data_IF_156066813345
#
_entry.id   IF_156066813345
#
_cell.length_a   1.000
_cell.length_b   1.000
_cell.length_c   1.000
_cell.angle_alpha   90.00
_cell.angle_beta   90.00
_cell.angle_gamma   90.00
#
_symmetry.space_group_name_H-M   'P 1'
#
loop_
_entity.id
_entity.type
_entity.pdbx_description
1 polymer ?
#
# COMPACT_ATOMS: atom_id res chain seq x y z
N UNK A 1 37.94 53.99 3.11
CA UNK A 1 36.93 52.95 4.55
C UNK A 1 36.41 54.37 5.60
N UNK A 2 36.10 55.46 5.09
CA UNK A 2 35.55 56.11 6.34
C UNK A 2 34.33 56.48 5.59
N UNK A 3 33.81 56.51 4.64
CA UNK A 3 32.75 56.96 3.55
C UNK A 3 31.62 55.75 3.71
N UNK A 4 32.13 54.75 3.94
CA UNK A 4 31.06 53.47 4.28
C UNK A 4 30.04 53.43 5.54
N UNK A 5 31.60 53.66 6.58
CA UNK A 5 30.90 53.48 7.99
C UNK A 5 29.70 54.91 8.32
N UNK A 6 30.15 56.31 7.87
CA UNK A 6 29.44 57.32 7.92
C UNK A 6 27.73 56.77 7.09
N UNK A 7 27.97 56.42 6.24
CA UNK A 7 26.52 55.89 5.73
C UNK A 7 26.17 55.11 5.90
N UNK A 8 26.16 53.89 7.10
CA UNK A 8 25.94 52.91 7.59
C UNK A 8 25.37 53.70 9.14
N UNK A 9 25.96 54.57 9.75
CA UNK A 9 25.25 55.39 10.62
C UNK A 9 24.47 56.36 10.70
N UNK A 10 24.27 57.04 9.39
CA UNK A 10 23.17 57.89 8.80
C UNK A 10 22.32 57.04 8.82
N UNK A 11 22.26 56.10 7.98
CA UNK A 11 20.84 54.39 8.05
C UNK A 11 20.38 54.19 9.18
N UNK A 12 20.87 54.12 10.60
CA UNK A 12 21.00 53.25 12.01
C UNK A 12 21.62 52.29 11.85
N UNK A 13 22.31 51.66 11.01
CA UNK A 13 23.09 50.46 10.06
C UNK A 13 24.20 50.17 10.87
N UNK A 14 24.28 50.89 11.29
CA UNK A 14 25.92 50.07 12.42
C UNK A 14 26.43 48.87 12.80
N UNK A 15 25.16 48.25 13.01
CA UNK A 15 25.48 46.95 13.35
C UNK A 15 25.08 45.92 12.24
N UNK A 16 24.80 46.15 11.18
CA UNK A 16 24.18 45.68 9.87
C UNK A 16 25.04 44.61 9.26
N UNK A 17 26.50 45.03 9.55
CA UNK A 17 27.76 43.51 9.58
C UNK A 17 27.44 42.58 10.60
N UNK A 18 27.56 42.87 11.74
CA UNK A 18 27.22 41.79 12.93
C UNK A 18 25.79 41.50 12.85
N UNK A 19 24.82 41.51 12.03
CA UNK A 19 23.70 41.14 12.26
C UNK A 19 23.86 40.10 11.04
N UNK A 20 24.33 40.53 9.45
CA UNK A 20 24.54 40.10 8.58
C UNK A 20 25.95 38.21 9.17
N UNK A 21 26.59 38.53 10.26
CA UNK A 21 27.54 37.44 10.75
C UNK A 21 26.86 36.69 11.50
N UNK A 22 25.49 36.95 11.96
CA UNK A 22 24.86 36.30 13.03
C UNK A 22 24.28 35.44 12.17
N UNK A 23 23.16 35.86 11.44
CA UNK A 23 22.38 35.53 10.46
C UNK A 23 23.17 34.29 9.76
N UNK A 24 24.16 34.70 9.00
CA UNK A 24 24.97 33.38 8.22
C UNK A 24 25.45 32.16 9.15
N UNK A 25 25.68 32.74 10.68
CA UNK A 25 25.75 31.55 11.21
C UNK A 25 25.11 30.85 12.35
N UNK A 26 23.90 31.38 12.16
CA UNK A 26 22.89 30.56 12.31
C UNK A 26 22.31 29.88 11.48
N UNK A 27 21.90 30.48 10.07
CA UNK A 27 21.48 29.55 8.38
C UNK A 27 23.40 28.20 8.99
N UNK A 28 24.01 28.95 8.73
CA UNK A 28 25.11 27.63 8.81
C UNK A 28 25.12 26.60 9.76
N UNK A 29 24.88 26.88 11.16
CA UNK A 29 24.17 25.68 12.25
C UNK A 29 23.10 24.55 11.93
N UNK A 30 22.02 25.99 11.44
CA UNK A 30 20.74 25.32 10.94
C UNK A 30 21.14 24.31 9.70
N UNK A 31 22.13 24.74 8.89
CA UNK A 31 22.31 23.73 7.58
C UNK A 31 23.09 22.02 8.51
N UNK A 32 23.81 22.61 9.84
CA UNK A 32 24.69 21.59 10.01
C UNK A 32 23.60 20.56 10.84
N UNK A 33 23.05 21.39 11.82
CA UNK A 33 21.85 20.13 12.50
C UNK A 33 21.24 19.42 11.54
N UNK A 34 20.72 20.38 10.22
CA UNK A 34 19.63 19.45 9.28
C UNK A 34 20.56 18.08 8.68
N UNK A 35 21.65 18.68 8.58
CA UNK A 35 22.78 17.87 8.00
C UNK A 35 22.79 16.44 8.75
N UNK A 36 23.21 16.76 10.27
CA UNK A 36 23.87 15.87 11.67
C UNK A 36 22.13 15.52 11.41
N UNK A 37 20.85 15.65 11.39
CA UNK A 37 19.54 15.05 11.86
C UNK A 37 19.13 14.05 10.46
N UNK A 38 20.12 14.28 9.25
CA UNK A 38 19.72 13.93 8.31
C UNK A 38 20.40 12.45 7.93
N UNK A 39 21.13 12.10 9.06
CA UNK A 39 22.11 10.62 9.35
C UNK A 39 21.15 9.60 10.58
N UNK A 40 19.71 10.10 10.41
CA UNK A 40 18.97 9.09 10.82
C UNK A 40 18.79 7.48 9.97
N UNK A 41 19.91 6.61 10.74
CA UNK A 41 19.64 5.40 10.52
C UNK A 41 19.49 4.44 9.32
N UNK A 42 20.64 5.02 8.56
CA UNK A 42 20.58 3.90 6.86
C UNK A 42 21.31 2.93 7.63
N UNK A 43 20.70 2.12 7.81
CA UNK A 43 21.43 0.61 8.42
C UNK A 43 21.92 0.53 6.73
N UNK A 44 22.71 0.27 6.34
CA UNK A 44 23.48 0.07 4.84
C UNK A 44 23.33 -1.31 4.75
N UNK A 45 22.93 -1.82 5.64
CA UNK A 45 23.15 -3.45 5.52
C UNK A 45 21.40 -3.99 5.82
N UNK A 46 21.07 -4.85 4.91
CA UNK A 46 19.76 -5.11 4.20
C UNK A 46 20.01 -6.57 4.35
N UNK A 47 18.80 -7.27 5.43
CA UNK A 47 18.51 -8.68 5.37
C UNK A 47 17.42 -9.21 4.89
N UNK A 48 17.19 -10.25 4.42
CA UNK A 48 16.05 -11.09 3.68
C UNK A 48 15.53 -11.52 4.81
N UNK A 49 14.08 -11.20 5.10
CA UNK A 49 13.33 -12.05 6.32
C UNK A 49 12.50 -13.29 5.95
N UNK A 50 12.02 -13.05 4.53
CA UNK A 50 11.92 -14.00 4.07
C UNK A 50 12.28 -14.89 2.31
N UNK A 51 11.36 -15.56 1.86
CA UNK A 51 11.87 -16.16 0.54
C UNK A 51 11.50 -15.18 -0.66
N UNK A 52 12.08 -14.44 -1.61
CA UNK A 52 11.79 -13.17 -2.16
C UNK A 52 12.18 -13.18 -3.21
N UNK A 53 12.28 -12.54 -4.75
CA UNK A 53 13.00 -12.04 -5.82
C UNK A 53 13.66 -10.70 -6.07
N UNK A 54 14.62 -10.61 -6.23
CA UNK A 54 15.27 -9.17 -6.76
C UNK A 54 14.36 -9.06 -8.19
N UNK A 55 14.29 -7.48 -8.53
CA UNK A 55 13.59 -7.36 -9.46
C UNK A 55 14.36 -6.35 -10.02
N UNK A 56 14.39 -6.27 -11.54
CA UNK A 56 14.97 -4.65 -12.38
C UNK A 56 14.84 -3.39 -12.12
N UNK A 57 13.09 -3.10 -11.41
CA UNK A 57 12.71 -2.14 -10.88
C UNK A 57 12.15 -1.84 -10.06
N UNK A 58 11.76 -0.86 -9.02
CA UNK A 58 10.83 -0.89 -7.85
C UNK A 58 9.45 -0.85 -7.82
N UNK A 59 9.37 -2.24 -8.31
CA UNK A 59 7.76 -2.57 -8.79
C UNK A 59 7.35 -4.02 -8.92
N UNK A 60 6.54 -4.26 -8.47
CA UNK A 60 6.34 -6.03 -9.06
C UNK A 60 6.16 -6.23 -10.23
N UNK A 61 5.70 -5.23 -11.23
CA UNK A 61 5.69 -5.16 -13.16
C UNK A 61 7.15 -5.71 -13.44
N UNK A 62 8.17 -5.48 -12.90
CA UNK A 62 9.65 -5.44 -13.57
C UNK A 62 9.94 -6.64 -13.27
N UNK A 63 10.64 -7.00 -14.78
CA UNK A 63 11.27 -8.47 -14.36
C UNK A 63 12.19 -9.07 -13.26
N UNK A 64 12.30 -10.60 -13.10
CA UNK A 64 12.96 -10.72 -11.78
C UNK A 64 14.38 -11.04 -12.40
N UNK A 65 14.93 -10.54 -11.47
CA UNK A 65 16.82 -10.83 -11.73
C UNK A 65 17.06 -12.45 -11.51
N UNK A 66 16.94 -12.26 -9.82
CA UNK A 66 17.11 -13.98 -9.27
C UNK A 66 16.46 -13.63 -8.04
N UNK A 67 16.97 -15.22 -7.17
CA UNK A 67 15.79 -15.91 -6.38
C UNK A 67 16.53 -15.17 -5.10
N UNK A 68 15.98 -14.91 -3.77
CA UNK A 68 16.71 -14.57 -2.75
C UNK A 68 16.13 -14.79 -1.55
N UNK A 69 17.11 -15.62 -0.62
CA UNK A 69 16.10 -16.26 0.29
C UNK A 69 16.80 -15.46 1.87
N UNK A 70 15.38 -15.81 3.04
CA UNK A 70 15.44 -15.35 3.94
C UNK A 70 16.98 -15.60 4.67
N UNK A 71 17.40 -14.59 5.24
CA UNK A 71 18.82 -14.59 6.12
C UNK A 71 19.82 -13.98 5.08
N UNK A 72 19.49 -14.06 3.98
CA UNK A 72 20.75 -13.38 2.75
C UNK A 72 21.10 -11.80 3.05
N UNK A 73 22.02 -11.19 3.04
CA UNK A 73 22.76 -9.96 3.52
C UNK A 73 22.76 -9.23 2.13
N UNK A 74 22.29 -8.04 2.20
CA UNK A 74 22.86 -7.03 0.93
C UNK A 74 23.43 -5.89 1.31
N UNK A 75 23.92 -4.63 0.55
CA UNK A 75 23.87 -3.57 0.92
C UNK A 75 23.02 -2.62 0.44
N UNK A 76 22.49 -1.81 0.87
CA UNK A 76 21.10 -0.67 0.21
C UNK A 76 22.18 0.25 -0.45
N UNK A 77 21.62 0.28 -1.62
CA UNK A 77 22.00 1.68 -2.70
C UNK A 77 21.02 2.51 -2.60
N UNK A 78 19.80 2.61 -2.68
CA UNK A 78 18.88 3.79 -2.69
C UNK A 78 16.96 3.00 -2.63
N UNK A 79 16.38 3.75 -2.24
CA UNK A 79 14.87 3.30 -1.81
C UNK A 79 14.07 4.26 -2.77
N UNK A 80 13.06 3.56 -3.24
CA UNK A 80 12.07 4.17 -3.72
C UNK A 80 10.90 3.65 -3.42
N UNK A 81 10.25 4.39 -2.55
CA UNK A 81 8.75 4.22 -2.36
C UNK A 81 8.95 3.19 -1.12
N UNK A 82 8.50 1.93 -1.62
CA UNK A 82 9.03 0.47 -0.54
C UNK A 82 9.76 0.12 -0.72
N UNK A 83 10.28 0.25 -1.79
CA UNK A 83 11.44 -0.75 -2.88
C UNK A 83 12.57 -0.38 -2.49
N UNK A 84 13.64 -1.29 -2.26
CA UNK A 84 14.93 -1.03 -1.59
C UNK A 84 15.59 -1.27 -2.97
N UNK A 85 16.81 -0.67 -3.07
CA UNK A 85 17.75 -0.93 -4.44
C UNK A 85 18.80 -2.09 -3.28
N UNK A 86 19.38 -3.23 -3.63
CA UNK A 86 20.29 -3.89 -2.93
C UNK A 86 21.56 -4.07 -4.13
N UNK A 87 22.69 -4.59 -3.27
CA UNK A 87 23.45 -5.16 -4.17
C UNK A 87 24.12 -6.02 -3.14
N UNK A 88 24.27 -7.55 -3.78
CA UNK A 88 24.97 -8.34 -2.88
C UNK A 88 26.94 -7.67 -2.52
N UNK A 89 27.89 -7.95 -1.53
CA UNK A 89 28.77 -7.73 -1.14
C UNK A 89 30.00 -8.24 -1.92
N UNK A 90 29.59 -9.64 -2.62
CA UNK A 90 30.76 -9.30 -4.23
C UNK A 90 30.44 -9.05 -5.09
N UNK A 91 28.93 -8.08 -5.53
CA UNK A 91 28.66 -7.26 -6.75
C UNK A 91 28.34 -8.18 -7.65
N UNK A 92 27.95 -9.58 -7.55
CA UNK A 92 27.60 -9.96 -8.67
C UNK A 92 25.58 -9.92 -8.50
N UNK A 93 25.36 -9.68 -7.50
CA UNK A 93 23.92 -9.67 -7.79
C UNK A 93 23.32 -8.16 -7.15
N UNK A 94 22.85 -7.16 -8.26
CA UNK A 94 22.10 -5.98 -8.20
C UNK A 94 20.27 -5.85 -8.78
N UNK A 95 19.66 -5.39 -7.68
CA UNK A 95 18.30 -5.81 -8.18
C UNK A 95 17.34 -4.64 -6.73
N UNK A 96 16.29 -4.56 -6.86
CA UNK A 96 15.24 -3.89 -6.10
C UNK A 96 14.56 -5.47 -5.40
N UNK A 97 14.38 -5.30 -4.44
CA UNK A 97 13.79 -5.91 -3.40
C UNK A 97 12.67 -5.36 -2.42
N UNK A 98 11.25 -5.78 -2.39
CA UNK A 98 10.27 -5.53 -1.67
C UNK A 98 10.62 -5.04 -0.24
N UNK A 99 10.57 -4.06 0.42
CA UNK A 99 11.28 -3.48 2.13
C UNK A 99 10.52 -4.11 2.88
N UNK A 100 9.07 -4.88 3.01
CA UNK A 100 8.49 -5.53 3.79
C UNK A 100 8.86 -6.95 3.89
N UNK A 101 9.74 -7.36 2.85
CA UNK A 101 10.67 -8.47 2.94
C UNK A 101 12.29 -8.57 3.74
N UNK A 102 12.25 -7.54 4.08
CA UNK A 102 13.49 -7.22 4.55
C UNK A 102 13.06 -6.44 6.38
N UNK A 103 14.83 -6.66 6.79
CA UNK A 103 14.74 -6.13 8.01
C UNK A 103 14.26 -4.39 8.49
N UNK A 104 14.14 -3.53 7.03
CA UNK A 104 13.70 -2.45 7.32
C UNK A 104 12.32 -2.48 7.43
N UNK A 105 11.37 -3.49 7.49
CA UNK A 105 10.34 -3.50 7.43
C UNK A 105 9.64 -1.92 6.95
N UNK A 106 9.26 -1.35 5.89
CA UNK A 106 9.00 -0.31 5.29
C UNK A 106 7.60 0.17 5.66
N UNK A 107 6.67 -0.44 6.66
CA UNK A 107 5.11 -0.30 6.56
C UNK A 107 5.16 0.91 7.52
N UNK A 108 6.10 1.51 8.51
CA UNK A 108 6.40 2.46 9.32
C UNK A 108 5.83 3.33 9.16
N UNK A 109 4.98 4.23 8.38
CA UNK A 109 4.68 5.81 8.84
C UNK A 109 3.72 5.45 10.19
N UNK A 110 3.19 4.53 10.63
CA UNK A 110 2.28 4.86 11.60
C UNK A 110 3.22 4.84 12.72
N UNK A 111 2.24 5.58 14.23
CA UNK A 111 2.63 5.31 14.77
C UNK A 111 3.07 3.81 15.54
N UNK A 112 4.41 3.02 16.24
CA UNK A 112 4.39 1.78 16.27
C UNK A 112 4.07 1.24 17.01
N UNK A 113 3.37 2.31 18.09
CA UNK A 113 2.22 1.65 19.29
C UNK A 113 0.65 1.89 18.86
N UNK A 114 0.59 2.63 17.93
CA UNK A 114 -0.85 2.17 17.43
C UNK A 114 -1.32 1.26 16.54
N UNK A 115 -2.30 0.46 17.29
CA UNK A 115 -2.82 -0.54 16.87
C UNK A 115 -4.01 -0.39 16.70
N UNK A 116 -4.56 0.64 15.58
CA UNK A 116 -6.32 0.95 15.41
C UNK A 116 -7.10 -0.40 15.19
N UNK A 117 -6.15 -1.51 14.68
CA UNK A 117 -7.20 -3.02 14.15
C UNK A 117 -7.20 -4.00 15.22
N UNK A 118 -6.63 -3.15 16.90
CA UNK A 118 -6.55 -4.58 17.50
C UNK A 118 -7.59 -4.48 18.11
N UNK A 119 -8.55 -6.02 17.99
CA UNK A 119 -9.67 -6.35 18.48
C UNK A 119 -11.02 -6.23 17.67
N UNK A 120 -10.75 -5.45 16.65
CA UNK A 120 -11.83 -5.04 15.41
C UNK A 120 -12.11 -6.11 14.67
N UNK A 121 -13.33 -6.89 14.68
CA UNK A 121 -13.60 -7.54 13.49
C UNK A 121 -14.01 -7.25 12.28
N UNK A 122 -13.28 -7.53 11.11
CA UNK A 122 -13.04 -7.51 10.12
C UNK A 122 -13.34 -8.85 9.15
N UNK A 123 -14.73 -8.35 8.37
CA UNK A 123 -15.15 -9.44 7.76
C UNK A 123 -14.90 -9.32 6.27
N UNK A 124 -14.14 -10.12 5.65
CA UNK A 124 -13.65 -10.33 4.46
C UNK A 124 -14.79 -11.29 3.45
N UNK A 125 -15.33 -10.90 2.77
CA UNK A 125 -16.30 -11.71 1.60
C UNK A 125 -15.26 -11.95 0.15
N UNK A 126 -14.79 -12.74 0.07
CA UNK A 126 -14.23 -13.21 -1.04
C UNK A 126 -15.62 -13.68 -2.43
N UNK A 127 -15.72 -12.71 -2.99
CA UNK A 127 -16.96 -12.82 -4.34
C UNK A 127 -16.46 -14.12 -4.89
N UNK A 128 -17.98 -14.69 -5.20
CA UNK A 128 -18.14 -15.42 -6.17
C UNK A 128 -17.69 -17.14 -5.33
N UNK A 129 -17.68 -18.52 -5.78
CA UNK A 129 -17.02 -19.67 -5.55
C UNK A 129 -17.73 -20.47 -5.92
N UNK A 130 -17.54 -21.75 -5.55
CA UNK A 130 -17.75 -23.24 -5.88
C UNK A 130 -18.64 -23.51 -7.31
N UNK A 131 -19.88 -23.56 -7.62
CA UNK A 131 -20.71 -23.41 -8.95
C UNK A 131 -20.49 -21.71 -9.98
N UNK A 132 -20.66 -20.34 -9.05
CA UNK A 132 -20.35 -19.22 -9.22
C UNK A 132 -19.10 -18.87 -9.70
N UNK A 133 -18.70 -19.11 -10.84
CA UNK A 133 -16.90 -18.81 -11.51
C UNK A 133 -16.65 -16.88 -10.91
N UNK A 134 -17.67 -16.06 -11.35
CA UNK A 134 -17.80 -14.91 -11.72
C UNK A 134 -16.91 -14.78 -13.13
N UNK A 135 -16.62 -13.54 -12.69
CA UNK A 135 -15.95 -13.12 -14.31
C UNK A 135 -14.42 -14.00 -14.62
N UNK A 136 -14.14 -14.52 -15.99
CA UNK A 136 -12.82 -15.06 -16.79
C UNK A 136 -12.42 -14.28 -17.78
N UNK A 137 -11.10 -14.43 -17.63
CA UNK A 137 -10.20 -13.61 -18.47
C UNK A 137 -10.23 -14.17 -20.07
N UNK A 138 -10.11 -13.82 -20.82
CA UNK A 138 -10.37 -13.80 -22.87
C UNK A 138 -8.66 -14.55 -22.91
N UNK A 139 -7.55 -14.35 -21.77
CA UNK A 139 -6.40 -14.68 -21.71
C UNK A 139 -5.91 -15.84 -22.20
N UNK A 140 -4.29 -16.50 -22.81
CA UNK A 140 -4.28 -17.70 -22.62
C UNK A 140 -4.20 -18.18 -20.76
N UNK A 141 -3.96 -17.24 -20.29
CA UNK A 141 -4.14 -17.91 -18.36
C UNK A 141 -5.66 -18.62 -18.20
N UNK A 142 -6.78 -17.79 -18.61
CA UNK A 142 -8.15 -18.44 -18.49
C UNK A 142 -8.69 -18.36 -16.72
N UNK A 143 -8.18 -17.36 -16.53
CA UNK A 143 -7.90 -16.75 -14.78
C UNK A 143 -9.98 -16.32 -14.92
N UNK A 144 -10.24 -16.84 -13.42
CA UNK A 144 -11.41 -17.32 -12.72
C UNK A 144 -11.37 -16.16 -11.85
N UNK A 145 -12.50 -15.14 -11.64
CA UNK A 145 -12.65 -14.39 -10.34
C UNK A 145 -12.67 -15.12 -9.28
N UNK A 146 -13.28 -16.25 -9.05
CA UNK A 146 -13.31 -16.52 -7.53
C UNK A 146 -11.98 -16.96 -7.53
N UNK A 147 -11.55 -17.66 -8.08
CA UNK A 147 -9.80 -18.12 -7.47
C UNK A 147 -8.87 -17.00 -7.14
N UNK A 148 -8.66 -15.65 -7.60
CA UNK A 148 -8.03 -14.64 -6.78
C UNK A 148 -8.44 -13.93 -6.04
N UNK A 149 -10.28 -13.44 -5.99
CA UNK A 149 -11.04 -13.13 -4.76
C UNK A 149 -10.82 -14.21 -3.09
N UNK A 150 -10.64 -15.52 -3.41
CA UNK A 150 -10.01 -16.13 -2.41
C UNK A 150 -8.78 -15.78 -2.22
N UNK A 151 -8.13 -15.99 -2.79
CA UNK A 151 -6.83 -15.68 -2.53
C UNK A 151 -6.21 -14.42 -1.77
N UNK A 152 -6.33 -13.34 -2.45
CA UNK A 152 -6.38 -12.07 -2.02
C UNK A 152 -7.12 -12.20 -0.09
N UNK A 153 -8.21 -12.85 -0.04
CA UNK A 153 -8.91 -12.44 0.88
C UNK A 153 -8.11 -13.14 1.65
N UNK A 154 -7.31 -14.38 1.27
CA UNK A 154 -6.49 -15.32 2.51
C UNK A 154 -5.72 -14.64 3.03
N UNK A 155 -4.63 -13.75 1.65
CA UNK A 155 -3.83 -13.29 1.85
C UNK A 155 -3.23 -11.87 2.88
N UNK A 156 -4.89 -11.34 2.70
CA UNK A 156 -5.12 -9.82 3.34
C UNK A 156 -5.56 -10.41 5.14
N UNK A 157 -6.28 -12.08 5.21
CA UNK A 157 -6.50 -12.21 6.75
C UNK A 157 -5.17 -12.08 7.12
N UNK A 158 -4.16 -12.41 6.74
CA UNK A 158 -3.14 -12.99 7.31
C UNK A 158 -2.38 -11.67 7.65
N UNK A 159 -2.44 -10.11 7.03
CA UNK A 159 -1.91 -8.93 7.13
C UNK A 159 -3.05 -8.34 8.28
N UNK A 160 -3.91 -8.36 8.26
CA UNK A 160 -5.13 -8.22 9.31
C UNK A 160 -5.18 -8.73 11.00
N UNK A 161 -4.99 -10.23 10.86
CA UNK A 161 -4.60 -10.50 11.52
C UNK A 161 -2.81 -10.32 12.75
N UNK A 162 -2.24 -10.33 11.98
CA UNK A 162 -0.57 -9.34 12.08
C UNK A 162 -1.05 -8.06 13.07
N UNK A 163 -2.10 -7.33 12.76
CA UNK A 163 -2.32 -5.92 12.99
C UNK A 163 -3.62 -6.47 14.56
N UNK A 164 -3.80 -7.56 14.71
CA UNK A 164 -4.37 -7.82 16.12
C UNK A 164 -6.05 -7.83 15.78
N UNK A 165 -6.48 -7.58 14.25
CA UNK A 165 -7.68 -7.81 14.14
C UNK A 165 -8.57 -9.74 14.53
N UNK A 166 -9.28 -9.50 14.25
CA UNK A 166 -10.29 -10.72 14.44
C UNK A 166 -11.01 -10.53 13.18
N UNK A 167 -10.92 -12.00 12.06
CA UNK A 167 -11.30 -11.87 10.42
C UNK A 167 -12.11 -12.90 10.62
N UNK A 168 -13.33 -12.70 10.27
CA UNK A 168 -14.37 -13.44 9.81
C UNK A 168 -14.39 -14.04 8.21
N UNK A 169 -14.35 -14.62 7.60
CA UNK A 169 -14.73 -14.31 6.04
C UNK A 169 -15.95 -15.73 5.68
N UNK A 170 -16.57 -14.81 4.81
CA UNK A 170 -17.62 -15.05 4.15
C UNK A 170 -17.41 -17.07 3.83
N UNK A 171 -16.30 -17.29 2.85
CA UNK A 171 -16.01 -18.51 2.87
C UNK A 171 -14.20 -18.75 2.68
N UNK A 172 -13.61 -20.05 3.11
CA UNK A 172 -12.43 -19.89 3.54
C UNK A 172 -11.82 -21.07 2.19
N UNK A 173 -12.98 -21.86 1.45
CA UNK A 173 -12.86 -22.65 0.45
C UNK A 173 -13.25 -22.48 -1.25
N UNK A 174 -13.00 -23.45 -2.30
CA UNK A 174 -14.09 -22.82 -3.16
C UNK A 174 -15.20 -23.48 -2.95
N UNK A 175 -15.77 -22.88 -2.36
CA UNK A 175 -17.54 -23.15 -2.06
C UNK A 175 -18.21 -22.19 -2.69
N UNK A 176 -19.93 -22.18 -2.84
CA UNK A 176 -20.99 -21.69 -3.06
C UNK A 176 -21.37 -21.02 -1.94
N UNK A 177 -21.02 -19.70 -1.46
CA UNK A 177 -22.09 -18.70 -0.58
C UNK A 177 -23.22 -17.49 -1.73
N UNK A 178 -24.59 -17.94 -1.07
CA UNK A 178 -25.54 -17.08 -1.34
C UNK A 178 -25.21 -15.77 -0.76
N UNK A 179 -25.80 -14.73 -1.17
CA UNK A 179 -26.01 -13.16 -1.28
C UNK A 179 -26.43 -12.85 0.94
N UNK A 180 -27.63 -13.96 0.65
CA UNK A 180 -28.34 -13.51 1.92
C UNK A 180 -27.06 -14.41 3.70
N UNK A 181 -26.28 -15.35 2.87
CA UNK A 181 -25.34 -15.94 3.91
C UNK A 181 -24.37 -15.42 3.80
N UNK A 182 -23.94 -13.97 2.89
CA UNK A 182 -22.48 -13.21 3.24
C UNK A 182 -22.72 -12.04 4.28
N UNK A 183 -24.49 -12.13 4.64
CA UNK A 183 -24.85 -11.05 5.53
C UNK A 183 -23.86 -11.56 7.36
N UNK A 184 -22.81 -10.91 7.38
CA UNK A 184 -22.18 -11.33 8.39
C UNK A 184 -21.58 -10.00 9.04
N UNK A 185 -21.62 -9.91 10.74
CA UNK A 185 -21.62 -9.17 11.38
C UNK A 185 -20.14 -8.52 11.90
N UNK A 186 -19.06 -7.24 11.85
CA UNK A 186 -18.01 -7.08 11.86
C UNK A 186 -17.77 -5.77 12.37
N UNK A 187 -16.71 -4.90 13.00
CA UNK A 187 -16.54 -3.29 12.52
C UNK A 187 -16.40 -2.94 11.25
N UNK A 188 -16.31 -3.88 10.30
CA UNK A 188 -16.28 -3.69 8.70
C UNK A 188 -16.36 -4.38 7.96
N UNK A 189 -16.67 -4.36 6.82
CA UNK A 189 -17.23 -5.83 5.88
C UNK A 189 -16.71 -4.95 4.65
N UNK A 190 -15.13 -5.89 3.87
CA UNK A 190 -15.17 -6.17 2.77
C UNK A 190 -15.33 -7.29 1.66
N UNK A 191 -16.16 -6.86 1.11
CA UNK A 191 -16.16 -7.47 -0.39
C UNK A 191 -15.14 -7.54 -1.36
N UNK A 192 -14.63 -8.78 -1.93
CA UNK A 192 -13.61 -8.65 -2.94
C UNK A 192 -13.95 -9.03 -3.70
N UNK A 193 -13.90 -8.47 -5.28
CA UNK A 193 -14.05 -8.60 -7.08
C UNK A 193 -12.82 -8.27 -7.51
N UNK A 194 -12.74 -8.91 -8.89
CA UNK A 194 -12.30 -8.18 -10.04
C UNK A 194 -13.02 -8.12 -11.18
N UNK A 195 -13.62 -7.14 -11.03
CA UNK A 195 -14.02 -6.45 -12.62
C UNK A 195 -14.17 -7.06 -14.17
N UNK A 196 -15.02 -6.77 -15.12
CA UNK A 196 -14.96 -7.63 -16.14
C UNK A 196 -16.08 -6.44 -16.89
N UNK A 197 -15.43 -5.83 -17.98
CA UNK A 197 -15.96 -5.41 -18.85
C UNK A 197 -15.63 -6.25 -20.72
N UNK A 198 -17.19 -5.96 -21.74
CA UNK A 198 -16.38 -6.37 -22.84
C UNK A 198 -15.79 -6.07 -23.41
N UNK A 199 -15.34 -5.02 -22.80
CA UNK A 199 -13.52 -3.89 -23.28
C UNK A 199 -12.57 -4.46 -22.76
N UNK A 200 -11.33 -4.88 -23.16
CA UNK A 200 -10.47 -5.06 -22.84
C UNK A 200 -9.44 -3.97 -21.96
N UNK A 201 -10.02 -2.68 -22.51
CA UNK A 201 -9.56 -1.22 -22.32
C UNK A 201 -9.69 -0.91 -20.92
N UNK A 202 -10.39 -1.83 -20.25
CA UNK A 202 -10.88 -1.17 -19.14
C UNK A 202 -9.76 -1.28 -18.63
N UNK A 203 -9.83 -0.44 -17.15
CA UNK A 203 -8.65 -1.10 -16.56
C UNK A 203 -8.54 -0.42 -15.03
N UNK A 204 -7.67 -0.68 -13.52
CA UNK A 204 -7.82 -0.17 -12.42
C UNK A 204 -8.43 -0.81 -11.77
N UNK A 205 -8.64 -0.10 -10.27
CA UNK A 205 -9.24 -0.09 -9.12
C UNK A 205 -10.58 0.69 -8.71
N UNK A 206 -11.82 0.33 -8.01
CA UNK A 206 -12.83 1.23 -7.47
C UNK A 206 -13.07 0.51 -6.83
N UNK A 207 -13.23 1.67 -5.32
CA UNK A 207 -14.10 1.08 -4.04
C UNK A 207 -15.33 1.58 -4.26
N UNK A 208 -16.45 0.56 -3.82
CA UNK A 208 -18.01 0.68 -4.30
C UNK A 208 -18.85 0.66 -2.54
N UNK A 209 -19.62 1.92 -3.00
CA UNK A 209 -20.26 1.88 -1.34
C UNK A 209 -21.78 2.04 -1.93
N UNK A 210 -22.63 1.87 -0.81
CA UNK A 210 -23.98 2.14 -0.99
C UNK A 210 -24.49 3.15 -0.14
N UNK A 211 -24.52 3.04 1.24
CA UNK A 211 -24.94 3.69 2.35
C UNK A 211 -24.50 4.53 3.23
N UNK A 212 -24.89 5.69 3.73
CA UNK A 212 -23.54 7.14 3.72
C UNK A 212 -22.85 6.99 4.97
N UNK A 213 -23.24 5.73 6.20
CA UNK A 213 -22.20 4.91 6.72
C UNK A 213 -21.39 4.45 6.60
N UNK A 214 -21.24 3.86 5.08
CA UNK A 214 -20.14 3.48 4.30
C UNK A 214 -19.43 3.85 3.50
N UNK A 215 -19.59 5.42 3.25
CA UNK A 215 -18.85 6.35 2.36
C UNK A 215 -17.36 6.62 2.64
N UNK A 216 -17.42 6.90 4.34
CA UNK A 216 -16.15 7.16 5.17
C UNK A 216 -14.80 6.30 4.56
N UNK A 217 -15.35 4.97 4.55
CA UNK A 217 -14.74 3.78 5.16
C UNK A 217 -14.36 3.72 3.22
N UNK A 218 -15.01 3.88 2.13
CA UNK A 218 -14.74 3.57 1.16
C UNK A 218 -13.76 4.88 0.49
N UNK A 219 -14.22 5.81 0.97
CA UNK A 219 -12.86 7.11 0.83
C UNK A 219 -11.58 7.17 1.15
N UNK A 220 -11.55 6.39 2.61
CA UNK A 220 -10.35 6.09 3.05
C UNK A 220 -9.31 4.76 2.49
N UNK A 221 -10.06 3.90 2.15
CA UNK A 221 -9.34 3.15 1.03
C UNK A 221 -9.10 3.36 -0.11
N UNK A 222 -10.10 4.00 -0.76
CA UNK A 222 -9.81 4.66 -1.78
C UNK A 222 -8.31 5.43 -1.93
N UNK A 223 -8.21 6.26 -1.30
CA UNK A 223 -7.49 7.20 -0.58
C UNK A 223 -5.89 6.38 -0.90
N UNK A 224 -5.87 5.68 -0.08
CA UNK A 224 -4.78 4.45 -0.07
C UNK A 224 -4.52 3.83 -1.11
N UNK A 225 -5.37 3.31 -1.91
CA UNK A 225 -4.76 2.57 -3.00
C UNK A 225 -4.63 3.55 -4.30
N UNK A 226 -5.21 4.95 -3.93
CA UNK A 226 -4.53 5.72 -5.30
C UNK A 226 -3.33 6.03 -4.87
N UNK A 227 -2.79 6.15 -3.45
CA UNK A 227 -1.73 6.38 -3.64
C UNK A 227 -0.11 5.45 -3.71
N UNK A 228 -0.77 4.17 -3.13
CA UNK A 228 0.25 3.03 -3.21
C UNK A 228 0.02 1.80 -4.62
N UNK A 229 -1.79 1.89 -4.77
CA UNK A 229 -1.57 0.71 -6.29
C UNK A 229 -0.88 1.35 -7.05
N UNK A 230 -0.03 0.25 -8.09
CA UNK A 230 -0.01 0.36 -9.43
C UNK A 230 -0.76 -0.07 -10.30
N UNK A 231 -2.01 0.05 -10.09
CA UNK A 231 -3.16 -0.07 -11.13
C UNK A 231 -3.92 1.61 -11.06
N UNK A 232 -4.19 2.11 -12.12
CA UNK A 232 -5.29 3.67 -11.79
C UNK A 232 -6.11 3.47 -11.06
N UNK A 233 -6.64 4.05 -10.03
CA UNK A 233 -7.78 3.63 -9.23
C UNK A 233 -8.50 5.10 -9.80
N UNK A 234 -9.79 4.52 -9.62
CA UNK A 234 -10.89 5.28 -10.05
C UNK A 234 -12.08 5.77 -9.05
N UNK A 235 -11.25 5.94 -7.77
CA UNK A 235 -11.66 6.47 -6.77
C UNK A 235 -13.32 5.81 -5.64
N UNK A 236 -13.45 6.55 -5.04
CA UNK A 236 -14.72 5.63 -4.69
C UNK A 236 -15.76 6.01 -4.67
N UNK A 237 -17.23 5.12 -5.26
CA UNK A 237 -18.25 5.37 -5.93
C UNK A 237 -19.47 4.72 -5.25
N UNK A 238 -20.33 5.22 -5.36
CA UNK A 238 -21.84 4.92 -4.94
C UNK A 238 -22.72 4.02 -5.58
N UNK A 239 -22.58 2.78 -5.49
CA UNK A 239 -23.57 1.63 -6.46
C UNK A 239 -24.32 0.54 -5.48
N UNK A 240 -25.43 0.67 -6.52
CA UNK A 240 -26.17 -0.66 -5.66
C UNK A 240 -26.05 -1.77 -5.60
N UNK A 241 -24.97 -2.61 -4.75
CA UNK A 241 -24.79 -3.72 -5.02
C UNK A 241 -25.52 -4.23 -3.54
N UNK A 242 -26.05 -5.69 -3.91
CA UNK A 242 -26.68 -6.52 -2.73
C UNK A 242 -26.15 -6.68 -1.49
N UNK A 243 -24.81 -6.98 -1.60
CA UNK A 243 -23.59 -7.06 -0.18
C UNK A 243 -23.57 -5.99 0.83
N UNK A 244 -23.87 -4.38 -0.28
CA UNK A 244 -23.39 -3.23 0.29
C UNK A 244 -24.98 -2.78 1.11
N UNK A 245 -25.98 -3.26 0.37
CA UNK A 245 -27.13 -3.11 0.63
C UNK A 245 -27.73 -3.48 1.57
N UNK A 246 -27.28 -4.77 1.90
CA UNK A 246 -27.87 -5.88 3.09
C UNK A 246 -27.10 -5.65 4.02
N UNK A 247 -25.82 -5.34 4.09
CA UNK A 247 -25.02 -4.94 5.74
C UNK A 247 -25.12 -3.90 6.56
N UNK A 248 -25.70 -3.33 7.57
CA UNK A 248 -25.51 -2.07 8.38
C UNK A 248 -24.50 -1.60 8.83
N UNK A 249 -23.30 -2.64 8.59
CA UNK A 249 -22.01 -2.02 8.79
C UNK A 249 -21.49 -1.16 8.27
N UNK A 250 -20.67 -0.45 8.52
CA UNK A 250 -19.26 0.14 7.55
C UNK A 250 -18.68 -0.45 6.44
N UNK A 251 -19.15 -0.57 4.85
CA UNK A 251 -18.93 -2.01 4.14
C UNK A 251 -18.06 -1.59 2.84
N UNK A 252 -17.53 -1.83 2.22
CA UNK A 252 -16.79 -1.72 0.91
C UNK A 252 -17.00 -3.09 -0.26
N UNK A 253 -16.96 -2.64 -1.49
CA UNK A 253 -16.96 -3.58 -2.71
C UNK A 253 -15.54 -3.25 -3.34
N UNK A 254 -14.96 -3.99 -3.40
CA UNK A 254 -13.34 -3.33 -3.77
C UNK A 254 -13.49 -4.34 -5.40
N UNK A 255 -13.18 -3.70 -6.46
CA UNK A 255 -12.92 -3.99 -7.48
C UNK A 255 -11.33 -4.09 -7.77
N UNK A 256 -10.46 -4.50 -7.52
CA UNK A 256 -9.11 -4.94 -7.85
C UNK A 256 -8.51 -4.92 -9.12
N UNK A 257 -9.34 -4.78 -9.83
CA UNK A 257 -8.89 -4.80 -11.12
C UNK A 257 -9.50 -5.38 -11.85
N UNK A 258 -9.59 -5.39 -13.58
CA UNK A 258 -10.17 -5.63 -14.60
C UNK A 258 -9.32 -7.02 -15.05
N UNK A 259 -10.18 -8.63 -14.80
CA UNK A 259 -9.69 -9.73 -15.00
C UNK A 259 -9.46 -9.27 -16.86
N UNK A 260 -10.89 -9.19 -17.20
CA UNK A 260 -10.95 -8.96 -18.52
C UNK A 260 -9.92 -7.81 -19.49
N UNK A 261 -8.58 -7.86 -18.20
CA UNK A 261 -7.83 -6.65 -19.31
C UNK A 261 -6.48 -7.27 -19.07
N UNK A 262 -5.54 -7.63 -19.96
CA UNK A 262 -3.98 -8.76 -20.19
C UNK A 262 -3.24 -8.17 -18.84
N UNK A 263 -3.01 -6.66 -18.85
CA UNK A 263 -2.41 -6.18 -17.95
C UNK A 263 -3.30 -6.06 -16.27
N UNK A 264 -4.19 -5.73 -16.20
CA UNK A 264 -4.98 -6.49 -15.10
C UNK A 264 -5.17 -7.61 -13.99
N UNK A 265 -5.23 -8.33 -15.33
CA UNK A 265 -4.86 -9.82 -15.06
C UNK A 265 -3.59 -10.47 -14.76
N UNK A 266 -2.60 -9.67 -15.28
CA UNK A 266 -1.31 -9.89 -15.04
C UNK A 266 -0.55 -9.48 -13.52
N UNK A 267 -1.39 -8.25 -13.20
CA UNK A 267 -1.23 -8.06 -11.73
C UNK A 267 -2.63 -8.55 -11.07
N UNK A 268 -3.41 -8.92 -11.11
CA UNK A 268 -3.90 -10.26 -10.52
C UNK A 268 -3.52 -11.02 -10.09
N UNK A 269 -2.92 -11.62 -10.84
CA UNK A 269 -2.31 -13.13 -11.06
C UNK A 269 -0.78 -12.90 -9.89
N UNK A 270 -0.32 -12.06 -9.58
CA UNK A 270 0.95 -12.04 -9.38
C UNK A 270 0.79 -11.24 -8.02
N UNK A 271 1.70 -12.14 -7.31
CA UNK A 271 1.57 -12.12 -5.44
C UNK A 271 1.75 -10.95 -5.02
N UNK A 272 2.92 -10.13 -5.32
CA UNK A 272 3.27 -8.68 -5.04
C UNK A 272 2.74 -7.67 -5.49
N UNK A 273 1.88 -7.83 -6.13
CA UNK A 273 1.27 -7.12 -6.88
C UNK A 273 -0.12 -6.67 -6.17
N UNK A 274 -0.81 -8.24 -5.61
CA UNK A 274 -1.75 -8.38 -4.72
C UNK A 274 -1.21 -7.89 -3.57
N UNK A 275 -0.24 -8.35 -2.60
CA UNK A 275 0.22 -7.71 -2.00
C UNK A 275 -0.08 -6.55 -1.41
N UNK A 276 0.81 -5.60 -2.57
CA UNK A 276 0.75 -3.88 -2.11
C UNK A 276 -1.03 -3.23 -2.54
N UNK A 277 -1.95 -4.20 -3.40
CA UNK A 277 -3.10 -3.77 -3.05
C UNK A 277 -3.31 -3.55 -1.62
N UNK A 278 -3.24 -5.35 -0.94
CA UNK A 278 -4.01 -5.67 0.31
C UNK A 278 -3.30 -4.83 1.22
N UNK A 279 -1.41 -4.15 1.67
CA UNK A 279 -1.51 -3.30 2.02
C UNK A 279 -1.72 -2.42 2.60
N UNK A 280 -2.39 -1.81 0.95
CA UNK A 280 -3.44 -0.49 0.85
C UNK A 280 -4.64 -0.05 1.62
N UNK A 281 -4.87 -1.53 0.96
CA UNK A 281 -6.79 -2.22 1.92
C UNK A 281 -6.36 -1.74 3.81
N UNK A 282 -5.12 -2.67 4.65
CA UNK A 282 -5.30 -2.52 5.91
C UNK A 282 -4.27 -1.15 6.01
N UNK A 283 -3.98 -0.12 5.38
CA UNK A 283 -3.69 0.88 5.76
C UNK A 283 -4.86 2.16 5.33
N UNK A 284 -5.45 1.74 5.06
CA UNK A 284 -6.95 2.35 4.42
C UNK A 284 -7.83 2.11 5.93
N UNK A 285 -7.90 0.93 6.20
CA UNK A 285 -8.89 0.14 7.45
C UNK A 285 -8.32 0.98 9.11
N UNK A 286 -6.55 1.29 8.79
CA UNK A 286 -5.82 1.53 9.91
C UNK A 286 -6.61 3.52 9.93
N UNK A 287 -6.47 4.33 9.32
CA UNK A 287 -7.05 5.28 9.13
C UNK A 287 -8.14 5.84 9.33
N UNK A 288 -8.59 4.69 8.90
CA UNK A 288 -10.48 4.67 9.27
C UNK A 288 -11.04 4.62 10.69
N UNK A 289 -10.08 3.39 11.62
CA UNK A 289 -10.11 3.00 12.68
C UNK A 289 -9.44 4.10 13.96
N UNK A 290 -8.30 5.18 13.23
CA UNK A 290 -7.87 6.10 13.70
C UNK A 290 -8.45 7.32 13.86
N UNK A 291 -9.61 7.41 13.55
CA UNK A 291 -10.79 8.91 13.49
C UNK A 291 -11.40 8.26 14.67
#
# INVERSE_FOLDING_TARGET
>A
MNRINTWLEKHNLRNFPTLIVVVTFVVFVFMIISFLNHNDEDSSTIYVTEDTELRTGPSPIYPEVNSIYKGQNFHKISKTGKWIQVESSNGKEKGWVAGWHTNLNIEADANPNAKPLKDKTIVLDPGHGGSDQGASSNTKKHSREKVYTLKTAKELKSLLEKEGAVVNMTREADEYVSLEQRNIKGDAYISIHNDSLKSAKANGSTVYWYKDNQEALAETISATLQKKALLTSKGARQENYQVLRQTDVPAVLLELGYISNPTDEDMITDKLHRHILEEAVVDGLRSYFSE
#
